data_IF_235635312824
#
_entry.id   IF_235635312824
#
_cell.length_a   1.000
_cell.length_b   1.000
_cell.length_c   1.000
_cell.angle_alpha   90.00
_cell.angle_beta   90.00
_cell.angle_gamma   90.00
#
_symmetry.space_group_name_H-M   'P 1'
#
loop_
_entity.id
_entity.type
_entity.pdbx_description
1 polymer ?
#
# COMPACT_ATOMS: atom_id res chain seq x y z
N UNK A 1 20.62 2.90 -24.82
CA UNK A 1 19.84 1.90 -23.98
C UNK A 1 18.84 1.19 -23.90
N UNK A 2 18.57 0.18 -24.28
CA UNK A 2 17.29 -0.65 -24.47
C UNK A 2 16.43 0.07 -23.25
N UNK A 3 15.38 0.28 -23.87
CA UNK A 3 14.12 1.12 -22.59
C UNK A 3 13.67 -0.52 -22.02
N UNK A 4 13.72 -0.28 -20.77
CA UNK A 4 13.19 -2.04 -19.75
C UNK A 4 11.92 -1.83 -19.64
N UNK A 5 11.29 -3.07 -20.05
CA UNK A 5 9.97 -3.19 -20.40
C UNK A 5 9.39 -2.45 -19.24
N UNK A 6 7.57 -2.19 -19.54
CA UNK A 6 6.96 -1.41 -18.52
C UNK A 6 6.63 -2.51 -17.68
N UNK A 7 6.64 -3.79 -17.37
CA UNK A 7 6.62 -4.46 -16.35
C UNK A 7 7.70 -4.59 -15.13
N UNK A 8 8.98 -4.39 -16.34
CA UNK A 8 10.36 -4.67 -15.31
C UNK A 8 10.29 -3.34 -14.42
N UNK A 9 10.32 -2.41 -15.04
CA UNK A 9 10.33 -0.70 -14.64
C UNK A 9 9.20 -0.49 -13.61
N UNK A 10 8.26 -0.83 -13.69
CA UNK A 10 6.90 -1.39 -12.61
C UNK A 10 7.28 -2.25 -11.24
N UNK A 11 7.90 -3.29 -11.39
CA UNK A 11 8.58 -4.38 -10.03
C UNK A 11 9.03 -3.65 -9.61
N UNK A 12 10.12 -2.86 -10.36
CA UNK A 12 11.40 -2.34 -9.62
C UNK A 12 11.21 -1.49 -9.02
N UNK A 13 9.89 -0.18 -9.27
CA UNK A 13 9.71 1.42 -9.03
C UNK A 13 8.67 0.46 -7.65
N UNK A 14 7.88 -0.21 -7.85
CA UNK A 14 6.99 -0.85 -6.69
C UNK A 14 7.80 -1.24 -5.48
N UNK A 15 8.72 -2.76 -6.01
CA UNK A 15 9.62 -3.02 -4.89
C UNK A 15 10.62 -2.02 -4.28
N UNK A 16 11.04 -1.05 -4.94
CA UNK A 16 11.64 0.25 -3.98
C UNK A 16 11.05 0.97 -3.20
N UNK A 17 9.91 1.38 -3.45
CA UNK A 17 8.60 1.84 -2.76
C UNK A 17 8.51 1.38 -1.72
N UNK A 18 8.05 0.13 -1.95
CA UNK A 18 7.67 -1.13 -0.58
C UNK A 18 9.18 -1.07 0.40
N UNK A 19 10.51 -1.17 0.03
CA UNK A 19 11.38 -1.11 0.93
C UNK A 19 11.45 -0.18 1.06
N UNK A 20 11.37 1.02 0.52
CA UNK A 20 10.94 2.10 1.36
C UNK A 20 10.00 2.68 2.18
N UNK A 21 9.13 2.37 1.97
CA UNK A 21 8.01 2.36 3.22
C UNK A 21 8.82 1.34 4.31
N UNK A 22 8.94 0.40 4.39
CA UNK A 22 9.41 -0.53 5.70
C UNK A 22 10.79 -0.16 6.12
N UNK A 23 11.29 0.51 5.39
CA UNK A 23 12.33 1.59 6.39
C UNK A 23 12.05 2.79 6.55
N UNK A 24 11.41 3.44 5.65
CA UNK A 24 10.69 4.21 7.08
C UNK A 24 9.87 4.37 8.24
N UNK A 25 9.00 3.30 8.00
CA UNK A 25 8.29 2.93 8.82
C UNK A 25 8.74 2.08 10.35
N UNK A 26 9.80 1.30 10.10
CA UNK A 26 11.21 0.88 11.04
C UNK A 26 11.55 1.91 11.03
N UNK A 27 12.03 3.16 10.22
CA UNK A 27 13.32 3.93 11.27
C UNK A 27 12.11 4.99 11.96
N UNK A 28 10.84 5.43 11.73
CA UNK A 28 10.08 5.98 12.54
C UNK A 28 9.51 5.33 14.39
N UNK A 29 8.91 4.12 14.09
CA UNK A 29 9.06 3.43 15.01
C UNK A 29 10.17 3.23 16.10
N UNK A 30 11.37 2.87 15.08
CA UNK A 30 12.74 2.87 16.27
C UNK A 30 12.85 4.12 17.04
N UNK A 31 12.91 5.25 16.04
CA UNK A 31 13.77 6.21 16.63
C UNK A 31 12.33 7.50 17.45
N UNK A 32 11.26 7.11 17.56
CA UNK A 32 10.06 7.86 18.10
C UNK A 32 10.25 6.79 19.84
N UNK A 33 10.94 5.39 19.19
CA UNK A 33 10.77 4.48 20.86
C UNK A 33 12.11 4.76 21.56
N UNK A 34 13.23 5.28 20.72
CA UNK A 34 14.29 5.41 20.83
C UNK A 34 14.46 7.17 21.75
N UNK A 35 13.72 7.78 21.56
CA UNK A 35 13.35 9.48 22.21
C UNK A 35 12.28 9.66 22.17
N UNK A 36 11.38 9.00 23.55
CA UNK A 36 10.13 9.38 24.01
C UNK A 36 9.59 11.17 24.15
N UNK A 37 11.08 11.93 24.32
CA UNK A 37 10.79 13.06 24.71
C UNK A 37 10.98 13.67 23.61
N UNK A 38 10.66 12.97 21.84
CA UNK A 38 10.71 14.18 20.75
C UNK A 38 8.68 14.84 20.86
N UNK A 39 9.26 16.34 20.46
CA UNK A 39 8.03 17.08 20.84
C UNK A 39 7.85 17.82 19.46
N UNK A 40 6.73 18.63 19.62
CA UNK A 40 6.13 19.65 18.35
C UNK A 40 6.78 19.05 16.60
N UNK A 41 7.00 19.81 16.15
CA UNK A 41 6.74 19.55 14.91
C UNK A 41 7.92 18.64 13.94
N UNK A 42 9.40 18.35 14.93
CA UNK A 42 10.10 17.36 14.70
C UNK A 42 8.97 15.54 14.82
N UNK A 43 8.33 15.28 15.82
CA UNK A 43 7.64 14.04 15.98
C UNK A 43 6.22 14.18 14.82
N UNK A 44 6.03 15.08 14.43
CA UNK A 44 4.72 15.33 13.11
C UNK A 44 5.61 14.68 12.52
N UNK A 45 6.65 15.27 11.45
CA UNK A 45 7.28 14.93 10.43
C UNK A 45 8.11 13.11 10.27
N UNK A 46 8.46 12.74 11.64
CA UNK A 46 8.98 11.67 11.23
C UNK A 46 7.55 10.41 11.81
N UNK A 47 6.57 10.89 12.63
CA UNK A 47 5.40 10.18 12.64
C UNK A 47 4.57 9.75 11.27
N UNK A 48 5.01 11.28 10.18
CA UNK A 48 4.12 11.19 8.81
C UNK A 48 5.34 10.42 7.55
N UNK A 49 6.36 10.45 7.59
CA UNK A 49 7.63 10.06 7.03
C UNK A 49 7.39 8.45 6.25
N UNK A 50 6.54 7.39 7.00
CA UNK A 50 6.05 6.39 6.24
C UNK A 50 5.05 6.49 5.69
N UNK A 51 4.26 8.23 5.47
CA UNK A 51 3.09 7.51 4.54
C UNK A 51 3.90 8.22 2.70
N UNK A 52 5.18 8.73 2.70
CA UNK A 52 6.05 9.39 1.36
C UNK A 52 5.90 8.23 0.36
N UNK A 53 6.43 7.14 1.31
CA UNK A 53 6.94 5.99 0.27
C UNK A 53 5.38 5.83 -0.58
N UNK A 54 4.31 5.75 0.63
CA UNK A 54 2.81 5.21 -0.17
C UNK A 54 2.23 6.16 -1.30
N UNK A 55 2.47 7.35 -1.11
CA UNK A 55 2.38 7.89 -2.49
C UNK A 55 3.36 7.95 -3.59
N UNK A 56 4.49 7.46 -2.97
CA UNK A 56 5.69 7.10 -4.39
C UNK A 56 4.82 5.95 -5.22
N UNK A 57 4.43 4.84 -4.18
CA UNK A 57 3.93 3.75 -4.94
C UNK A 57 2.49 3.82 -5.67
N UNK A 58 1.59 4.32 -5.56
CA UNK A 58 0.28 5.04 -6.34
C UNK A 58 1.07 5.38 -7.39
N UNK A 59 2.09 6.25 -7.81
CA UNK A 59 2.37 7.37 -8.88
C UNK A 59 3.46 6.22 -9.70
N UNK A 60 3.91 5.10 -9.13
CA UNK A 60 4.59 3.96 -9.61
C UNK A 60 3.04 2.86 -10.65
N UNK A 61 2.70 3.24 -9.82
CA UNK A 61 1.34 1.92 -10.29
C UNK A 61 0.01 2.73 -11.44
N UNK A 62 0.23 4.47 -11.46
CA UNK A 62 -0.89 4.68 -11.67
C UNK A 62 -0.14 5.18 -13.91
N UNK A 63 1.95 5.35 -13.49
CA UNK A 63 2.51 5.19 -14.63
C UNK A 63 2.72 3.29 -15.28
N UNK A 64 2.47 2.86 -14.41
CA UNK A 64 2.59 1.35 -15.46
C UNK A 64 1.20 1.04 -16.18
N UNK A 65 -0.10 1.70 -15.55
CA UNK A 65 -1.48 1.66 -15.83
C UNK A 65 -0.98 2.23 -17.82
N UNK A 66 -0.23 3.60 -17.63
CA UNK A 66 -0.54 4.23 -18.75
C UNK A 66 0.82 4.03 -20.13
N UNK A 67 1.37 2.95 -19.53
CA UNK A 67 2.08 2.39 -20.24
C UNK A 67 1.78 1.00 -21.02
N UNK A 68 1.06 0.12 -20.48
CA UNK A 68 0.15 -1.13 -20.78
C UNK A 68 -0.97 -0.82 -21.97
N UNK A 69 -1.15 -2.14 -22.47
CA UNK A 69 -2.34 -1.65 -23.51
C UNK A 69 -3.25 -1.66 -22.25
N UNK A 70 -4.24 -1.38 -23.57
CA UNK A 70 -5.94 -1.32 -23.12
C UNK A 70 -6.66 -2.65 -22.44
N UNK A 71 -6.47 -3.67 -22.67
CA UNK A 71 -6.82 -4.95 -22.34
C UNK A 71 -6.07 -5.23 -20.91
N UNK A 72 -4.70 -5.50 -20.78
CA UNK A 72 -4.01 -5.32 -19.74
C UNK A 72 -4.64 -4.13 -18.64
N UNK A 73 -4.68 -2.63 -19.21
CA UNK A 73 -5.26 -1.62 -18.23
C UNK A 73 -6.29 -1.91 -17.54
N UNK A 74 -7.32 -2.56 -18.27
CA UNK A 74 -8.60 -2.70 -18.03
C UNK A 74 -8.72 -3.98 -16.88
N UNK A 75 -7.88 -4.99 -17.31
CA UNK A 75 -7.91 -5.84 -16.04
C UNK A 75 -7.47 -5.23 -15.14
N UNK A 76 -6.22 -4.69 -15.25
CA UNK A 76 -5.72 -4.35 -13.85
C UNK A 76 -6.15 -3.27 -12.90
N UNK A 77 -7.21 -2.57 -13.60
CA UNK A 77 -8.14 -1.59 -13.21
C UNK A 77 -9.11 -2.24 -12.47
N UNK A 78 -9.52 -3.22 -13.16
CA UNK A 78 -10.75 -4.11 -12.30
C UNK A 78 -9.99 -4.88 -11.31
N UNK A 79 -9.25 -5.28 -11.45
CA UNK A 79 -8.11 -5.66 -10.16
C UNK A 79 -8.63 -4.54 -8.87
N UNK A 80 -7.59 -3.67 -9.13
CA UNK A 80 -7.57 -2.67 -8.18
C UNK A 80 -8.77 -2.54 -7.35
N UNK A 81 -9.49 -1.99 -8.42
CA UNK A 81 -11.34 -1.95 -7.58
C UNK A 81 -12.06 -2.63 -6.71
N UNK A 82 -11.81 -3.79 -7.44
CA UNK A 82 -12.04 -5.15 -6.40
C UNK A 82 -11.44 -5.36 -5.23
N UNK A 83 -9.85 -4.60 -4.74
CA UNK A 83 -9.36 -5.10 -3.70
C UNK A 83 -9.64 -3.59 -2.79
N UNK A 84 -9.56 -2.76 -3.39
CA UNK A 84 -10.22 -0.99 -2.75
C UNK A 84 -11.68 -1.54 -2.16
N UNK A 85 -12.71 -2.57 -2.75
CA UNK A 85 -13.89 -2.49 -2.48
C UNK A 85 -13.55 -3.21 -1.35
N UNK A 86 -13.25 -4.29 -1.29
CA UNK A 86 -12.60 -5.14 -0.44
C UNK A 86 -12.07 -5.09 1.12
N UNK A 87 -11.23 -4.45 0.49
CA UNK A 87 -10.42 -3.03 1.94
C UNK A 87 -11.49 -2.48 2.51
N UNK A 88 -11.93 -1.74 2.05
CA UNK A 88 -13.07 -0.85 2.43
C UNK A 88 -14.24 -1.67 3.33
N UNK A 89 -14.42 -2.59 3.23
CA UNK A 89 -15.80 -3.39 3.33
C UNK A 89 -15.18 -4.00 4.51
N UNK A 90 -13.86 -4.77 4.59
CA UNK A 90 -13.54 -5.41 5.54
C UNK A 90 -13.00 -4.70 7.18
N UNK A 91 -12.19 -2.82 6.65
CA UNK A 91 -11.56 -2.28 7.45
C UNK A 91 -13.49 -1.74 8.27
N UNK A 92 -14.32 -1.56 7.62
CA UNK A 92 -15.37 -1.17 7.85
C UNK A 92 -16.13 -1.65 8.66
N UNK A 93 -15.89 -3.20 8.60
CA UNK A 93 -16.66 -4.59 9.10
C UNK A 93 -15.67 -4.28 10.13
N UNK A 94 -14.71 -4.24 10.78
CA UNK A 94 -13.56 -4.28 11.63
C UNK A 94 -13.81 -2.96 12.69
N UNK A 95 -13.44 -2.27 12.21
CA UNK A 95 -14.30 -0.35 13.04
C UNK A 95 -15.78 -0.41 13.41
N UNK A 96 -16.21 -1.15 13.06
CA UNK A 96 -17.75 -1.51 13.97
C UNK A 96 -17.64 -2.76 14.89
N UNK A 97 -16.87 -3.65 14.61
CA UNK A 97 -16.42 -4.32 15.89
C UNK A 97 -15.75 -4.33 16.46
N UNK A 98 -14.62 -2.92 16.77
CA UNK A 98 -14.18 -2.53 17.48
C UNK A 98 -14.95 -1.54 18.33
N UNK A 99 -15.51 -0.90 17.70
CA UNK A 99 -16.46 0.33 18.31
C UNK A 99 -17.94 -0.67 19.04
N UNK A 100 -17.98 -1.47 19.03
CA UNK A 100 -19.41 -2.13 19.23
C UNK A 100 -19.37 -3.26 19.60
N UNK A 101 -18.15 -4.38 19.85
CA UNK A 101 -17.86 -5.60 20.16
C UNK A 101 -16.81 -6.00 20.72
N UNK A 102 -15.69 -4.46 21.04
CA UNK A 102 -14.86 -4.69 21.91
C UNK A 102 -13.96 -5.56 21.22
N UNK A 103 -14.00 -5.74 19.71
CA UNK A 103 -12.44 -6.38 19.24
C UNK A 103 -11.22 -5.51 19.19
N UNK A 104 -10.25 -6.32 18.84
CA UNK A 104 -8.79 -5.64 19.44
C UNK A 104 -8.55 -4.06 18.48
N UNK A 105 -7.79 -3.64 19.00
CA UNK A 105 -7.22 -2.47 18.10
C UNK A 105 -6.77 -2.84 16.76
N UNK A 106 -7.36 -2.11 15.83
CA UNK A 106 -6.42 -1.87 14.57
C UNK A 106 -5.67 -1.09 14.02
N UNK A 107 -4.86 -1.02 13.97
CA UNK A 107 -3.60 0.29 13.62
C UNK A 107 -3.96 0.51 12.40
N UNK A 108 -4.41 1.54 11.35
CA UNK A 108 -4.48 2.06 10.53
C UNK A 108 -3.49 2.12 9.18
N UNK A 109 -2.02 1.85 9.94
CA UNK A 109 -1.34 1.84 9.08
C UNK A 109 -1.12 0.23 8.40
N UNK A 110 -1.93 -0.84 8.73
CA UNK A 110 -2.14 -2.10 8.39
C UNK A 110 -3.24 -2.11 7.26
N UNK A 111 -3.73 -0.97 7.08
CA UNK A 111 -4.76 -0.94 6.04
C UNK A 111 -4.01 -0.90 4.51
N UNK A 112 -3.16 -0.32 4.50
CA UNK A 112 -2.15 -0.63 3.02
C UNK A 112 -1.49 -1.89 2.99
N UNK A 113 -1.15 -2.46 3.77
CA UNK A 113 -0.59 -3.98 3.66
C UNK A 113 -1.72 -5.17 3.49
N UNK A 114 -3.07 -4.65 4.17
CA UNK A 114 -3.97 -5.33 3.66
C UNK A 114 -4.39 -5.42 2.26
N UNK A 115 -4.37 -3.94 1.96
CA UNK A 115 -5.17 -3.70 0.66
C UNK A 115 -3.77 -4.61 -0.67
N UNK A 116 -2.59 -4.57 -0.12
CA UNK A 116 -2.18 -5.38 -1.37
C UNK A 116 -2.07 -6.28 -1.52
N UNK A 117 -2.11 -7.09 0.10
CA UNK A 117 -2.52 -8.85 -0.04
C UNK A 117 -3.59 -8.93 -0.97
N UNK A 118 -5.11 -8.38 -0.35
CA UNK A 118 -6.13 -8.43 -1.38
C UNK A 118 -5.89 -8.27 -3.23
N UNK A 119 -5.12 -7.13 -3.40
CA UNK A 119 -4.83 -7.01 -4.87
C UNK A 119 -4.09 -8.09 -5.38
N UNK A 120 -3.12 -8.47 -4.57
CA UNK A 120 -2.69 -9.96 -4.84
C UNK A 120 -3.51 -11.35 -5.36
N UNK A 121 -4.27 -11.07 -4.25
CA UNK A 121 -5.17 -12.55 -3.90
C UNK A 121 -6.31 -12.03 -5.56
N UNK A 122 -6.60 -10.64 -5.92
CA UNK A 122 -7.46 -10.38 -6.73
C UNK A 122 -6.42 -11.20 -8.23
N UNK A 123 -5.20 -10.49 -8.48
CA UNK A 123 -4.64 -11.35 -9.29
C UNK A 123 -4.54 -12.65 -9.47
N UNK A 124 -4.04 -13.31 -8.55
CA UNK A 124 -4.26 -14.69 -8.78
C UNK A 124 -5.70 -15.25 -9.40
N UNK A 125 -6.66 -15.12 -9.11
CA UNK A 125 -7.62 -15.46 -8.99
C UNK A 125 -8.10 -15.24 -10.77
N UNK A 126 -8.08 -14.27 -11.29
CA UNK A 126 -7.96 -13.96 -12.65
C UNK A 126 -6.82 -14.56 -13.44
N UNK A 127 -5.98 -14.66 -12.94
CA UNK A 127 -4.83 -15.81 -13.85
C UNK A 127 -5.35 -17.21 -14.16
N UNK A 128 -6.10 -17.64 -13.08
CA UNK A 128 -7.01 -19.37 -13.28
C UNK A 128 -7.61 -19.31 -13.85
N UNK A 129 -8.35 -18.16 -14.19
CA UNK A 129 -9.21 -17.91 -15.40
C UNK A 129 -9.24 -18.29 -16.77
N UNK A 130 -8.41 -17.89 -17.55
CA UNK A 130 -7.16 -17.52 -18.86
C UNK A 130 -6.53 -18.74 -19.19
#
# INVERSE_FOLDING_TARGET
MPKMSANTQYTIGISATMAAYVAALFGSILTLKAHPELTGPVLWTVAVLPALPVGGSIWVFLRYIDQVDEYVRALTLKRFILATGLTLFLCTAWGFLEENAGAHHFSLYLVYPVFWALYGASCSIYRSTL
#
